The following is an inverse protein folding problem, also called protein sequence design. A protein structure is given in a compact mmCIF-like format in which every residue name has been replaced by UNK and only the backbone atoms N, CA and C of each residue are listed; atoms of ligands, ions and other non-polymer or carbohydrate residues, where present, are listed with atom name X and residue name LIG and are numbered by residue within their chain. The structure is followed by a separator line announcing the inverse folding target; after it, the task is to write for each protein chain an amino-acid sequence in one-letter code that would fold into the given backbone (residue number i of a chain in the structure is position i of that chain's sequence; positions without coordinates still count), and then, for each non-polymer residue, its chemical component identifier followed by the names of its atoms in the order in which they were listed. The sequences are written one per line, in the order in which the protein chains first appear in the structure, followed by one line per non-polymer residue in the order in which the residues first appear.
data_IF_233114868952
#
_entry.id   IF_233114868952
#
_cell.length_a   1.000
_cell.length_b   1.000
_cell.length_c   1.000
_cell.angle_alpha   90.00
_cell.angle_beta   90.00
_cell.angle_gamma   90.00
#
_symmetry.space_group_name_H-M   'P 1'
#
loop_
_entity.id
_entity.type
_entity.pdbx_description
1 polymer ?
#
# COMPACT_ATOMS: atom_id res chain seq x y z
N UNK A 1 20.25 -28.69 -4.31
CA UNK A 1 21.05 -27.30 -3.37
C UNK A 1 21.93 -26.02 -4.06
N UNK A 2 22.60 -26.67 -5.13
CA UNK A 2 23.37 -26.15 -5.83
C UNK A 2 22.48 -24.78 -6.38
N UNK A 3 22.03 -25.30 -7.33
CA UNK A 3 20.98 -24.52 -8.07
C UNK A 3 20.30 -23.84 -7.41
N UNK A 4 19.48 -23.79 -5.92
CA UNK A 4 19.18 -22.96 -5.78
C UNK A 4 19.89 -21.52 -4.58
N UNK A 5 21.24 -21.99 -4.73
CA UNK A 5 22.08 -21.18 -4.26
C UNK A 5 22.68 -20.10 -5.37
N UNK A 6 22.85 -20.76 -6.48
CA UNK A 6 23.04 -19.83 -8.07
C UNK A 6 21.64 -19.26 -8.16
N UNK A 7 20.67 -19.65 -7.87
CA UNK A 7 19.06 -18.53 -8.09
C UNK A 7 19.31 -17.43 -7.17
N UNK A 8 19.54 -18.10 -6.37
CA UNK A 8 19.76 -16.78 -5.01
C UNK A 8 20.81 -15.63 -4.73
N UNK A 9 21.74 -16.32 -5.42
CA UNK A 9 23.12 -15.25 -5.78
C UNK A 9 23.22 -14.04 -6.65
N UNK A 10 21.94 -14.37 -8.00
CA UNK A 10 21.31 -14.13 -9.01
C UNK A 10 20.22 -12.60 -8.94
N UNK A 11 19.41 -12.58 -7.63
CA UNK A 11 18.25 -12.41 -7.26
C UNK A 11 19.42 -10.99 -6.38
N UNK A 12 20.41 -11.10 -5.79
CA UNK A 12 21.33 -10.31 -4.77
C UNK A 12 22.23 -9.65 -5.71
N UNK A 13 22.32 -9.77 -7.31
CA UNK A 13 22.73 -8.62 -7.93
C UNK A 13 22.35 -7.07 -7.67
N UNK A 14 23.73 -6.25 -7.89
CA UNK A 14 23.47 -5.36 -7.91
C UNK A 14 22.11 -4.12 -8.31
N UNK A 15 21.86 -4.56 -10.08
CA UNK A 15 20.70 -4.39 -10.66
C UNK A 15 19.31 -4.87 -10.35
N UNK A 16 19.18 -5.78 -9.46
CA UNK A 16 17.80 -6.84 -8.98
C UNK A 16 17.79 -5.32 -7.35
N UNK A 17 18.57 -5.26 -6.36
CA UNK A 17 18.73 -4.26 -5.56
C UNK A 17 17.83 -3.15 -6.21
N UNK A 18 18.52 -2.32 -7.20
CA UNK A 18 18.06 -0.96 -7.69
C UNK A 18 16.98 -1.30 -7.84
N UNK A 19 16.41 -2.49 -8.58
CA UNK A 19 15.05 -2.12 -9.70
C UNK A 19 13.94 -2.41 -7.81
N UNK A 20 14.48 -2.90 -7.08
CA UNK A 20 13.80 -3.20 -5.83
C UNK A 20 13.47 -1.58 -4.95
N UNK A 21 14.48 -0.72 -5.31
CA UNK A 21 14.22 0.47 -4.25
C UNK A 21 13.26 0.96 -5.42
N UNK A 22 13.47 0.91 -7.03
CA UNK A 22 12.89 1.31 -7.79
C UNK A 22 11.07 1.23 -7.50
N UNK A 23 11.13 -0.15 -7.19
CA UNK A 23 9.55 -0.62 -6.87
C UNK A 23 9.15 0.20 -5.56
N UNK A 24 9.67 0.08 -4.42
CA UNK A 24 9.42 0.31 -2.98
C UNK A 24 8.97 2.06 -3.80
N UNK A 25 9.44 2.88 -4.74
CA UNK A 25 9.30 4.47 -4.83
C UNK A 25 8.12 4.20 -5.66
N UNK A 26 7.30 3.40 -6.45
CA UNK A 26 5.91 3.43 -7.35
C UNK A 26 5.18 2.75 -6.07
N UNK A 27 5.38 2.28 -5.04
CA UNK A 27 4.64 1.33 -4.34
C UNK A 27 3.20 2.05 -3.72
N UNK A 28 3.58 3.42 -3.00
CA UNK A 28 2.52 4.38 -2.44
C UNK A 28 1.85 4.82 -3.33
N UNK A 29 2.03 4.97 -4.73
CA UNK A 29 1.24 4.82 -6.04
C UNK A 29 -0.14 4.12 -6.27
N UNK A 30 0.75 3.20 -6.34
CA UNK A 30 -0.23 1.54 -6.06
C UNK A 30 -0.76 1.46 -5.29
N UNK A 31 -0.94 2.06 -3.79
CA UNK A 31 -1.69 2.17 -2.70
C UNK A 31 -3.00 2.99 -2.91
N UNK A 32 -2.85 4.55 -2.82
CA UNK A 32 -3.32 5.45 -4.05
C UNK A 32 -4.08 4.94 -4.85
N UNK A 33 -3.85 4.18 -5.95
CA UNK A 33 -4.87 3.71 -7.02
C UNK A 33 -5.44 2.55 -6.41
N UNK A 34 -5.37 2.10 -5.32
CA UNK A 34 -6.15 0.86 -5.01
C UNK A 34 -7.51 1.66 -3.90
N UNK A 35 -7.12 2.59 -3.41
CA UNK A 35 -8.07 3.34 -2.40
C UNK A 35 -9.19 4.39 -3.64
N UNK A 36 -8.48 4.60 -4.08
CA UNK A 36 -8.86 5.90 -4.96
C UNK A 36 -10.03 4.72 -6.12
N UNK A 37 -9.45 4.02 -6.62
CA UNK A 37 -10.54 3.12 -7.39
C UNK A 37 -11.62 2.39 -7.16
N UNK A 38 -11.25 1.47 -5.50
CA UNK A 38 -12.60 1.13 -4.86
C UNK A 38 -13.48 2.50 -4.18
N UNK A 39 -13.33 3.24 -4.04
CA UNK A 39 -13.87 4.75 -3.70
C UNK A 39 -15.04 4.88 -4.87
N UNK A 40 -14.34 5.78 -6.17
CA UNK A 40 -14.89 5.88 -7.07
C UNK A 40 -15.46 4.75 -8.58
N UNK A 41 -14.96 3.78 -8.11
CA UNK A 41 -15.53 2.07 -8.78
C UNK A 41 -15.99 2.25 -10.11
N UNK A 42 -15.09 3.58 -10.90
CA UNK A 42 -15.06 3.64 -12.24
C UNK A 42 -13.47 4.34 -12.34
N UNK A 43 -12.93 3.95 -13.62
CA UNK A 43 -11.79 4.59 -14.20
C UNK A 43 -12.03 5.36 -14.68
N UNK A 44 -12.80 6.01 -15.45
CA UNK A 44 -13.47 7.50 -15.75
C UNK A 44 -13.55 8.46 -15.10
N UNK A 45 -14.36 8.14 -13.85
CA UNK A 45 -14.04 9.09 -12.53
C UNK A 45 -13.21 9.33 -12.04
N UNK A 46 -12.15 8.68 -11.67
CA UNK A 46 -11.16 8.64 -11.68
C UNK A 46 -10.31 9.44 -11.65
N UNK A 47 -10.04 9.55 -13.08
CA UNK A 47 -8.91 10.39 -14.10
C UNK A 47 -9.74 11.76 -14.01
N UNK A 48 -11.28 11.80 -14.18
CA UNK A 48 -11.89 13.32 -14.09
C UNK A 48 -11.58 13.62 -12.56
N UNK A 49 -11.70 13.15 -11.79
CA UNK A 49 -11.30 13.75 -10.19
C UNK A 49 -9.68 14.21 -10.14
N UNK A 50 -8.95 13.44 -10.69
CA UNK A 50 -7.70 13.44 -10.95
C UNK A 50 -6.94 15.12 -11.96
N UNK A 51 -8.24 15.58 -12.74
CA UNK A 51 -8.23 16.44 -13.51
C UNK A 51 -8.65 17.79 -13.18
N UNK A 52 -9.91 17.59 -12.22
CA UNK A 52 -10.93 18.73 -11.80
C UNK A 52 -10.71 19.19 -10.23
N UNK A 53 -9.59 18.19 -9.58
CA UNK A 53 -9.27 18.66 -8.63
C UNK A 53 -7.74 18.27 -8.56
N UNK A 54 -6.44 18.82 -8.93
CA UNK A 54 -5.66 18.54 -8.61
C UNK A 54 -4.50 18.40 -7.44
N UNK A 55 -5.18 19.57 -6.61
CA UNK A 55 -4.65 20.34 -5.59
C UNK A 55 -5.07 18.86 -4.44
N UNK A 56 -6.13 18.41 -4.11
CA UNK A 56 -6.47 17.40 -3.20
C UNK A 56 -5.46 16.11 -3.52
N UNK A 57 -5.66 16.00 -4.68
CA UNK A 57 -4.76 14.29 -5.41
C UNK A 57 -3.41 14.45 -4.91
N UNK A 58 -2.57 16.11 -4.98
CA UNK A 58 -1.60 16.12 -4.76
C UNK A 58 -1.32 15.68 -2.93
N UNK A 59 -2.14 16.26 -2.50
CA UNK A 59 -2.12 16.37 -0.81
C UNK A 59 -2.18 14.73 -0.54
N UNK A 60 -2.85 14.27 -0.98
CA UNK A 60 -2.74 12.29 -0.94
C UNK A 60 -1.70 11.87 -1.11
N UNK A 61 -1.07 12.59 -2.26
CA UNK A 61 0.00 11.57 -2.34
C UNK A 61 1.09 11.82 -1.47
N UNK A 62 1.08 13.52 -1.12
CA UNK A 62 2.21 13.93 0.09
C UNK A 62 1.74 12.97 1.05
N UNK A 63 0.51 12.98 1.60
CA UNK A 63 -0.09 11.99 2.48
C UNK A 63 0.70 10.70 2.56
N UNK A 64 0.32 9.70 1.63
CA UNK A 64 0.60 8.52 1.39
C UNK A 64 2.33 7.84 1.53
N UNK A 65 2.74 9.09 0.46
CA UNK A 65 4.47 8.87 0.79
C UNK A 65 4.94 9.10 2.48
N UNK A 66 4.62 10.09 3.12
CA UNK A 66 4.74 10.58 4.22
C UNK A 66 4.35 9.04 5.30
N UNK A 67 3.31 8.43 5.37
CA UNK A 67 2.75 7.46 5.67
C UNK A 67 3.48 6.32 5.52
N UNK A 68 4.05 6.00 4.36
CA UNK A 68 4.85 5.15 3.33
C UNK A 68 6.42 4.76 3.99
N UNK A 69 6.88 6.14 4.45
CA UNK A 69 8.19 6.66 4.35
C UNK A 69 8.19 6.39 6.58
N UNK A 70 7.34 6.53 6.88
CA UNK A 70 7.08 6.42 8.27
C UNK A 70 6.85 5.05 8.41
N UNK A 71 6.18 3.63 7.85
CA UNK A 71 6.61 2.47 8.21
C UNK A 71 7.47 1.82 7.85
N UNK A 72 8.67 2.57 6.91
CA UNK A 72 9.41 1.63 6.23
C UNK A 72 10.44 2.16 7.02
N UNK A 73 10.38 3.37 7.83
CA UNK A 73 11.30 4.22 8.60
C UNK A 73 11.42 3.06 10.08
N UNK A 74 10.19 2.63 10.54
CA UNK A 74 9.34 1.43 11.86
C UNK A 74 10.47 0.18 11.60
N UNK A 75 9.83 -0.34 10.36
CA UNK A 75 10.11 -1.72 10.21
C UNK A 75 11.05 -2.40 9.29
N UNK A 76 11.94 -1.20 9.12
CA UNK A 76 12.92 -1.60 8.08
C UNK A 76 13.76 -2.23 7.28
N UNK A 77 12.48 -3.24 7.16
CA UNK A 77 12.51 -4.08 5.99
C UNK A 77 11.14 -3.60 5.14
N UNK A 78 11.98 -4.02 3.37
CA UNK A 78 10.77 -3.05 2.52
C UNK A 78 9.49 -4.55 2.17
N UNK A 79 9.98 -5.71 2.29
CA UNK A 79 8.89 -7.06 2.25
C UNK A 79 7.76 -6.60 3.50
N UNK A 80 8.39 -6.43 4.27
CA UNK A 80 7.64 -6.10 6.07
C UNK A 80 6.55 -4.80 5.14
N UNK A 81 7.13 -3.41 5.23
CA UNK A 81 6.40 -2.51 5.11
C UNK A 81 5.65 -2.39 3.79
N UNK A 82 5.52 -3.23 2.68
CA UNK A 82 5.06 -3.35 1.93
C UNK A 82 3.95 -4.23 1.94
N UNK A 83 4.01 -5.43 2.64
CA UNK A 83 3.13 -6.59 3.27
C UNK A 83 2.11 -5.69 4.22
N UNK A 84 2.59 -4.95 5.25
CA UNK A 84 1.41 -4.24 6.45
C UNK A 84 0.78 -3.33 5.43
N UNK A 85 1.71 -2.12 4.70
CA UNK A 85 0.80 -0.66 4.13
C UNK A 85 0.26 -1.15 3.11
N UNK A 86 0.17 -2.24 2.63
CA UNK A 86 -0.66 -2.99 1.48
C UNK A 86 -1.77 -3.45 1.78
N UNK A 87 -1.59 -4.14 3.12
CA UNK A 87 -1.98 -5.09 3.52
C UNK A 87 -3.36 -4.01 4.37
N UNK A 88 -3.04 -2.70 5.24
CA UNK A 88 -4.23 -1.73 5.79
C UNK A 88 -4.90 -1.52 4.28
N UNK A 89 -4.03 -1.09 3.36
CA UNK A 89 -4.58 -0.33 2.05
C UNK A 89 -5.99 -0.91 1.33
N UNK A 90 -5.45 -2.36 1.37
CA UNK A 90 -6.65 -3.14 0.69
C UNK A 90 -7.49 -3.26 1.92
N UNK A 91 -7.01 -3.40 3.23
CA UNK A 91 -8.56 -3.52 4.24
C UNK A 91 -9.40 -1.96 4.00
N UNK A 92 -8.93 -0.84 3.93
CA UNK A 92 -9.38 0.48 4.15
C UNK A 92 -10.21 0.65 2.78
N UNK A 93 -9.63 0.11 1.85
CA UNK A 93 -10.54 0.09 0.32
C UNK A 93 -11.75 -1.09 0.55
N UNK A 94 -11.36 -1.79 0.57
CA UNK A 94 -12.79 -2.98 1.27
C UNK A 94 -13.37 -2.25 1.91
N UNK A 95 -13.48 -1.55 3.48
CA UNK A 95 -14.65 -1.08 4.18
C UNK A 95 -15.17 0.10 3.40
N UNK A 96 -14.23 1.04 2.86
CA UNK A 96 -15.24 1.91 2.23
C UNK A 96 -15.87 1.44 1.05
N UNK A 97 -15.28 0.46 0.00
CA UNK A 97 -16.74 0.19 -0.99
C UNK A 97 -17.67 -0.64 -0.45
N UNK A 98 -17.64 -1.58 0.61
CA UNK A 98 -18.43 -1.96 1.24
C UNK A 98 -19.78 -0.55 1.74
N UNK A 99 -19.13 0.22 2.20
CA UNK A 99 -20.31 1.35 3.07
C UNK A 99 -20.71 1.99 1.88
N UNK A 100 -20.24 2.24 1.19
CA UNK A 100 -20.38 2.82 -0.49
C UNK A 100 -21.38 2.41 -1.11
N UNK A 101 -20.74 0.39 -0.84
CA UNK A 101 -22.53 -0.06 -1.92
C UNK A 101 -23.72 -0.57 -0.79
N UNK A 102 -23.62 0.03 0.68
CA UNK A 102 -24.83 -0.40 1.74
C UNK A 102 -25.55 1.42 2.41
N UNK A 103 -24.55 2.04 2.18
CA UNK A 103 -25.40 3.18 2.80
C UNK A 103 -25.59 4.64 1.49
N UNK A 104 -24.52 4.38 0.77
CA UNK A 104 -24.04 5.32 -0.64
C UNK A 104 -22.86 6.44 0.05
N UNK A 105 -22.63 6.64 1.22
CA UNK A 105 -21.74 7.30 1.76
C UNK A 105 -20.53 7.02 1.61
N UNK A 106 -19.18 7.44 2.16
CA UNK A 106 -18.20 7.01 1.88
C UNK A 106 -17.69 6.95 3.25
N UNK A 107 -16.68 6.23 3.60
CA UNK A 107 -16.08 5.93 5.10
C UNK A 107 -15.34 7.08 5.98
N UNK A 108 -16.13 7.64 7.27
CA UNK A 108 -15.20 8.54 7.90
C UNK A 108 -14.60 7.67 9.19
N UNK A 109 -13.60 8.24 9.64
CA UNK A 109 -13.36 8.35 11.44
C UNK A 109 -14.18 7.78 11.84
N UNK A 110 -15.05 8.74 11.83
CA UNK A 110 -16.68 8.79 13.23
C UNK A 110 -16.83 7.14 13.28
N UNK A 111 -17.15 6.90 12.01
CA UNK A 111 -17.82 5.50 11.79
C UNK A 111 -17.25 4.06 12.59
N UNK A 112 -16.13 4.50 13.00
CA UNK A 112 -14.92 3.64 13.31
C UNK A 112 -15.74 3.66 14.76
N UNK A 113 -16.25 4.57 15.22
CA UNK A 113 -16.59 5.02 16.84
C UNK A 113 -18.02 4.42 17.04
N UNK A 114 -18.76 4.51 16.28
CA UNK A 114 -20.03 3.61 15.72
C UNK A 114 -19.52 2.22 15.59
N UNK A 115 -18.71 1.13 14.97
CA UNK A 115 -18.83 -0.08 14.80
C UNK A 115 -18.62 -0.86 16.01
N UNK A 116 -19.20 -0.10 17.14
CA UNK A 116 -19.51 -1.33 18.37
C UNK A 116 -20.47 -2.32 18.10
N UNK A 117 -21.57 -2.17 17.06
CA UNK A 117 -21.92 -3.27 16.81
C UNK A 117 -21.78 -4.34 15.71
N UNK A 118 -21.11 -5.48 15.86
CA UNK A 118 -20.29 -6.97 15.16
C UNK A 118 -21.29 -7.12 14.14
N UNK A 119 -22.88 -6.90 14.73
CA UNK A 119 -23.82 -7.72 13.66
C UNK A 119 -24.17 -7.00 12.76
N UNK A 120 -23.19 -5.80 12.01
CA UNK A 120 -24.05 -4.94 10.81
C UNK A 120 -22.60 -5.01 10.01
N UNK A 121 -21.17 -5.57 10.75
CA UNK A 121 -20.03 -5.90 9.82
C UNK A 121 -20.45 -7.38 9.03
N UNK A 122 -21.24 -8.50 9.79
CA UNK A 122 -21.45 -9.45 8.79
C UNK A 122 -22.37 -8.95 7.54
N UNK A 123 -23.28 -7.99 7.61
CA UNK A 123 -23.86 -7.86 6.67
C UNK A 123 -23.37 -7.27 5.09
N UNK A 124 -22.12 -6.34 5.72
CA UNK A 124 -21.56 -5.75 4.62
C UNK A 124 -20.29 -6.87 3.77
N UNK A 125 -20.32 -7.98 4.80
CA UNK A 125 -19.27 -9.18 3.77
C UNK A 125 -20.35 -10.07 2.41
N UNK A 126 -21.24 -9.72 2.52
CA UNK A 126 -21.95 -10.32 1.77
C UNK A 126 -22.59 -9.74 0.26
N UNK A 127 -21.80 -8.70 0.05
CA UNK A 127 -21.58 -7.80 -0.90
C UNK A 127 -20.28 -8.71 -1.84
N UNK A 128 -20.64 -9.25 -3.06
CA UNK A 128 -19.13 -9.67 -3.80
C UNK A 128 -18.31 -8.76 -4.14
N UNK A 129 -16.80 -9.48 -3.62
CA UNK A 129 -15.95 -8.08 -3.99
C UNK A 129 -15.73 -7.89 -5.76
N UNK A 130 -15.45 -7.33 -6.19
CA UNK A 130 -15.14 -7.29 -7.54
C UNK A 130 -13.37 -8.14 -7.96
N UNK A 131 -13.66 -8.15 -9.43
CA UNK A 131 -12.26 -9.18 -9.78
C UNK A 131 -11.25 -8.19 -9.59
N UNK A 132 -11.39 -7.03 -9.56
CA UNK A 132 -10.05 -5.93 -9.37
C UNK A 132 -9.17 -6.37 -8.29
N UNK A 133 -9.92 -6.32 -7.11
CA UNK A 133 -9.93 -6.50 -5.85
C UNK A 133 -8.95 -7.68 -5.78
N UNK A 134 -9.55 -8.64 -6.09
CA UNK A 134 -8.40 -9.71 -6.17
C UNK A 134 -7.06 -9.59 -7.12
N UNK A 135 -7.39 -9.51 -8.32
CA UNK A 135 -6.01 -9.09 -8.97
C UNK A 135 -5.03 -8.38 -8.20
N UNK A 136 -5.75 -7.07 -7.82
CA UNK A 136 -4.74 -6.01 -6.56
C UNK A 136 -4.02 -6.94 -5.55
N UNK A 137 -4.87 -7.36 -4.90
CA UNK A 137 -4.27 -8.57 -3.54
C UNK A 137 -3.04 -9.24 -4.43
N UNK A 138 -3.67 -10.31 -5.38
CA UNK A 138 -2.66 -11.05 -6.00
C UNK A 138 -1.52 -10.43 -6.55
N UNK A 139 -1.08 -9.44 -6.92
CA UNK A 139 -0.05 -7.92 -7.35
C UNK A 139 0.61 -7.66 -5.86
N UNK A 140 -0.01 -7.72 -4.73
CA UNK A 140 0.49 -6.89 -3.48
C UNK A 140 1.37 -8.35 -3.43
N UNK A 141 0.96 -9.63 -3.05
CA UNK A 141 1.57 -10.64 -3.07
C UNK A 141 2.98 -11.18 -3.56
N UNK A 142 2.53 -11.16 -4.84
CA UNK A 142 3.64 -10.88 -5.39
C UNK A 142 5.05 -9.86 -5.74
N UNK A 143 4.36 -8.21 -5.11
CA UNK A 143 5.32 -7.52 -5.00
C UNK A 143 5.69 -7.70 -3.58
N UNK A 144 5.39 -8.35 -2.41
CA UNK A 144 6.16 -8.73 -1.31
C UNK A 144 6.56 -9.60 -1.54
N UNK A 145 6.54 -11.08 -2.18
CA UNK A 145 7.53 -11.89 -2.58
C UNK A 145 8.77 -11.12 -3.05
N UNK A 146 8.29 -10.65 -4.46
CA UNK A 146 9.56 -9.86 -5.10
C UNK A 146 10.61 -9.01 -4.06
N UNK A 147 10.03 -8.40 -3.11
CA UNK A 147 10.91 -7.53 -2.29
C UNK A 147 11.57 -7.97 -1.04
N UNK A 148 11.10 -9.50 -0.64
CA UNK A 148 11.75 -10.64 0.45
C UNK A 148 12.58 -10.93 -0.08
N UNK A 149 12.92 -11.14 -1.97
CA UNK A 149 13.73 -12.11 -2.41
C UNK A 149 15.18 -10.59 -2.74
N UNK A 150 15.10 -9.71 -3.18
CA UNK A 150 15.69 -8.43 -3.70
C UNK A 150 16.65 -8.34 -2.32
N UNK A 151 16.09 -8.44 -1.26
CA UNK A 151 16.64 -7.60 -0.33
C UNK A 151 16.76 -6.56 -0.16
N UNK A 152 16.06 -5.37 -0.86
CA UNK A 152 15.87 -3.85 -1.12
C UNK A 152 15.89 -2.67 0.48
N UNK A 153 16.77 -3.91 1.57
CA UNK A 153 16.19 -3.26 2.96
C UNK A 153 16.63 -1.85 3.22
N UNK A 154 16.76 -1.10 4.18
CA UNK A 154 17.41 0.10 4.66
C UNK A 154 18.59 -0.17 5.25
N UNK A 155 19.78 -0.09 4.82
CA UNK A 155 20.73 0.08 6.02
C UNK A 155 20.88 0.62 7.01
N UNK A 156 20.92 -0.10 8.16
CA UNK A 156 20.81 -0.10 9.72
C UNK A 156 21.64 1.24 10.04
N UNK A 157 22.73 1.47 9.40
CA UNK A 157 23.11 2.81 9.50
C UNK A 157 22.49 4.26 9.14
N UNK A 158 21.78 4.24 8.83
CA UNK A 158 20.86 5.58 7.83
C UNK A 158 20.10 5.91 9.14
N UNK A 159 19.66 5.55 10.04
CA UNK A 159 19.11 6.52 11.04
C UNK A 159 20.10 7.09 12.04
N UNK A 160 21.16 6.79 12.37
CA UNK A 160 22.25 7.04 13.03
C UNK A 160 22.65 8.09 12.39
N UNK A 161 22.81 8.24 10.87
CA UNK A 161 23.33 9.26 10.22
C UNK A 161 22.56 10.18 10.09
N UNK A 162 21.21 10.23 10.17
CA UNK A 162 19.66 11.37 9.87
C UNK A 162 19.93 11.68 11.09
N UNK A 163 19.94 11.06 12.52
CA UNK A 163 19.90 11.67 14.00
C UNK A 163 21.07 12.42 13.98
N UNK A 164 22.17 12.19 13.81
CA UNK A 164 23.52 12.96 13.91
C UNK A 164 23.69 14.03 12.34
N UNK A 165 22.86 14.30 11.38
CA UNK A 165 22.62 15.64 10.84
C UNK A 165 21.89 16.53 11.48
N UNK A 166 20.73 15.75 11.93
CA UNK A 166 20.28 16.59 12.81
C UNK A 166 20.35 17.26 14.13
N UNK A 167 21.56 17.14 14.97
CA UNK A 167 22.06 17.49 15.96
C UNK A 167 23.14 18.79 15.55
N UNK A 168 23.31 18.58 13.61
CA UNK A 168 24.21 19.69 13.73
C UNK A 168 23.68 21.10 12.86
#
# INVERSE_FOLDING_TARGET
RKELLHTMSIFRSRPLRALGYLSMAVFPLFCLLVLDYMNYRNLDRLLQHCELQPGPVRFEIVVIYLVFLFFWALLRRSALTVGVMGGLSFLFAYINYTKVAVNGDNFFPQDMMMAGSAGELTSFISGGLPKWFWLGLAALVCWTIFLALTKADLPCGWFYRLSAASLV
#
